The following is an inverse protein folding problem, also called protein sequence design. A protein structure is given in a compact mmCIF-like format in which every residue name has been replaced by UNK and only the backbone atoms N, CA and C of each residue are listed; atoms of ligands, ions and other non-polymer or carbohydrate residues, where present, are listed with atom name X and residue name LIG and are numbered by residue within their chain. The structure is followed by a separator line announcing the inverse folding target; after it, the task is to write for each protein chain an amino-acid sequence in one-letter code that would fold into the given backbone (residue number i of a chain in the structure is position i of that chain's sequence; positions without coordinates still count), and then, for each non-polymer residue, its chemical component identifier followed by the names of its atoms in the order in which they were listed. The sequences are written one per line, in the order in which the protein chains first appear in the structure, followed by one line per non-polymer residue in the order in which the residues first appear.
data_IF_383002853046
#
_entry.id   IF_383002853046
#
_cell.length_a   1.000
_cell.length_b   1.000
_cell.length_c   1.000
_cell.angle_alpha   90.00
_cell.angle_beta   90.00
_cell.angle_gamma   90.00
#
_symmetry.space_group_name_H-M   'P 1'
#
loop_
_entity.id
_entity.type
_entity.pdbx_description
1 polymer ?
#
# COMPACT_ATOMS: atom_id res chain seq x y z
N UNK A 1 5.70 12.65 -35.44
CA UNK A 1 4.41 13.60 -34.00
C UNK A 1 5.06 12.42 -32.66
N UNK A 2 5.52 13.28 -31.86
CA UNK A 2 5.89 12.70 -30.53
C UNK A 2 4.30 12.58 -29.90
N UNK A 3 3.59 11.13 -29.05
CA UNK A 3 2.73 11.43 -28.35
C UNK A 3 3.19 11.54 -26.39
N UNK A 4 2.23 11.82 -25.73
CA UNK A 4 2.81 11.75 -24.61
C UNK A 4 1.91 10.28 -23.73
N UNK A 5 2.03 10.37 -22.90
CA UNK A 5 1.72 9.14 -22.43
C UNK A 5 -0.10 9.22 -22.08
N UNK A 6 -0.21 9.72 -21.64
CA UNK A 6 -1.81 10.05 -21.59
C UNK A 6 -2.67 9.53 -22.92
N UNK A 7 -1.73 10.11 -23.89
CA UNK A 7 -2.40 9.89 -25.36
C UNK A 7 -1.98 8.44 -25.93
N UNK A 8 -1.01 8.12 -25.48
CA UNK A 8 -0.81 6.55 -25.78
C UNK A 8 -2.31 5.58 -25.07
N UNK A 9 -2.20 5.88 -23.79
CA UNK A 9 -3.64 5.19 -23.01
C UNK A 9 -4.56 5.13 -23.75
N UNK A 10 -4.84 6.42 -24.02
CA UNK A 10 -6.20 6.86 -24.81
C UNK A 10 -6.11 6.01 -26.27
N UNK A 11 -4.99 5.63 -26.78
CA UNK A 11 -5.09 5.07 -28.07
C UNK A 11 -5.46 3.87 -27.66
N UNK A 12 -4.66 2.96 -26.74
CA UNK A 12 -4.82 1.75 -26.06
C UNK A 12 -6.29 1.28 -25.99
N UNK A 13 -7.13 2.25 -25.00
CA UNK A 13 -8.28 2.26 -25.27
C UNK A 13 -9.10 1.94 -25.86
N UNK A 14 -8.85 2.88 -27.22
CA UNK A 14 -9.75 3.11 -27.98
C UNK A 14 -9.46 1.99 -29.02
N UNK A 15 -8.10 1.41 -29.06
CA UNK A 15 -7.71 -0.05 -29.80
C UNK A 15 -8.07 -0.95 -29.26
N UNK A 16 -9.05 -1.52 -27.81
CA UNK A 16 -9.26 -2.86 -27.04
C UNK A 16 -7.87 -3.06 -26.52
N UNK A 17 -6.56 -2.35 -26.68
CA UNK A 17 -5.19 -2.92 -26.12
C UNK A 17 -4.98 -2.38 -24.84
N UNK A 18 -5.79 -1.39 -23.81
CA UNK A 18 -5.63 -1.28 -22.89
C UNK A 18 -5.42 -2.34 -21.66
N UNK A 19 -4.09 -2.43 -20.90
CA UNK A 19 -3.92 -3.84 -20.24
C UNK A 19 -5.29 -4.19 -18.92
N UNK A 20 -6.18 -4.71 -18.66
CA UNK A 20 -7.12 -5.14 -17.94
C UNK A 20 -6.74 -6.04 -17.23
N UNK A 21 -7.38 -6.28 -15.64
CA UNK A 21 -7.22 -7.59 -14.68
C UNK A 21 -8.50 -8.51 -15.91
N UNK A 22 -8.30 -9.74 -15.62
CA UNK A 22 -8.60 -10.83 -16.59
C UNK A 22 -10.34 -10.55 -15.40
N UNK A 23 -11.62 -11.00 -16.16
CA UNK A 23 -12.29 -11.16 -16.02
C UNK A 23 -12.61 -12.14 -14.68
N UNK A 24 -12.85 -12.02 -13.30
CA UNK A 24 -12.73 -12.64 -12.26
C UNK A 24 -12.04 -12.78 -11.66
N UNK A 25 -10.61 -12.42 -11.87
CA UNK A 25 -9.40 -12.32 -11.13
C UNK A 25 -9.49 -11.17 -10.29
N UNK A 26 -8.71 -11.65 -9.11
CA UNK A 26 -8.68 -10.70 -8.00
C UNK A 26 -7.78 -9.33 -8.50
N UNK A 27 -7.78 -8.39 -7.68
CA UNK A 27 -7.27 -7.14 -7.13
C UNK A 27 -5.65 -7.71 -6.98
N UNK A 28 -4.24 -7.43 -7.66
CA UNK A 28 -3.14 -7.68 -7.07
C UNK A 28 -2.44 -7.34 -6.25
N UNK A 29 -2.16 -7.42 -4.89
CA UNK A 29 -2.00 -6.45 -3.84
C UNK A 29 -0.08 -6.95 -3.41
N UNK A 30 0.41 -5.85 -4.01
CA UNK A 30 2.02 -6.11 -3.96
C UNK A 30 2.58 -5.11 -2.42
N UNK A 31 3.16 -5.59 -1.83
CA UNK A 31 3.62 -4.89 -0.74
C UNK A 31 5.02 -4.72 -0.74
N UNK A 32 5.81 -4.08 -0.55
CA UNK A 32 7.45 -3.92 -0.40
C UNK A 32 7.40 -3.25 1.15
N UNK A 33 8.07 -4.53 1.81
CA UNK A 33 8.25 -4.41 2.87
C UNK A 33 9.86 -5.20 3.26
N UNK A 34 10.36 -4.73 4.70
CA UNK A 34 11.57 -5.20 5.10
C UNK A 34 11.88 -4.30 6.23
N UNK A 35 12.46 -4.99 6.84
CA UNK A 35 12.79 -4.63 8.59
C UNK A 35 14.24 -3.60 8.93
N UNK A 36 14.87 -3.45 7.19
CA UNK A 36 16.09 -2.47 7.31
C UNK A 36 15.60 -1.40 6.68
N UNK A 37 15.72 0.36 7.52
CA UNK A 37 15.95 1.06 6.85
C UNK A 37 16.93 1.33 5.83
N UNK A 38 16.65 2.29 4.87
CA UNK A 38 17.29 2.77 3.42
C UNK A 38 17.98 2.03 2.77
N UNK A 39 17.03 0.75 2.38
CA UNK A 39 16.89 -0.11 1.36
C UNK A 39 15.97 -0.44 0.54
N UNK A 40 15.57 1.27 -0.01
CA UNK A 40 15.12 1.75 -1.51
C UNK A 40 13.59 0.93 -1.58
N UNK A 41 12.95 0.58 -0.51
CA UNK A 41 11.75 0.48 -0.43
C UNK A 41 10.58 1.21 -0.88
N UNK A 42 10.47 2.34 -0.49
CA UNK A 42 9.78 3.40 -0.81
C UNK A 42 9.83 3.93 -2.40
N UNK A 43 11.56 4.00 -2.73
CA UNK A 43 11.81 4.06 -4.14
C UNK A 43 11.40 2.92 -5.31
N UNK A 44 11.46 1.91 -4.40
CA UNK A 44 10.92 0.80 -5.44
C UNK A 44 9.27 0.58 -5.71
N UNK A 45 8.61 0.91 -5.05
CA UNK A 45 7.04 0.82 -4.70
C UNK A 45 6.93 1.99 -5.53
N UNK A 46 7.00 3.06 -5.29
CA UNK A 46 6.51 4.16 -6.09
C UNK A 46 6.90 3.67 -7.52
N UNK A 47 8.20 3.58 -8.05
CA UNK A 47 8.75 3.85 -9.70
C UNK A 47 8.02 2.33 -10.48
N UNK A 48 7.34 1.61 -9.06
CA UNK A 48 7.03 0.27 -9.60
C UNK A 48 5.49 0.43 -10.04
N UNK A 49 4.75 1.27 -9.20
CA UNK A 49 3.68 1.84 -9.38
C UNK A 49 3.18 3.01 -10.47
N UNK A 50 3.92 3.90 -10.43
CA UNK A 50 4.62 4.70 -11.69
C UNK A 50 4.13 3.52 -13.12
N UNK A 51 5.42 2.80 -13.02
CA UNK A 51 5.67 1.74 -13.99
C UNK A 51 4.00 1.37 -14.96
N UNK A 52 3.88 0.55 -13.90
CA UNK A 52 2.33 -0.02 -14.43
C UNK A 52 1.29 0.81 -14.51
N UNK A 53 1.05 2.37 -14.38
CA UNK A 53 0.11 2.65 -14.27
C UNK A 53 0.47 3.77 -16.09
N UNK A 54 1.50 3.81 -16.22
CA UNK A 54 2.64 3.92 -17.41
C UNK A 54 1.93 2.62 -18.47
N UNK A 55 1.99 2.07 -18.08
CA UNK A 55 1.30 0.62 -18.60
C UNK A 55 -0.13 0.64 -18.99
N UNK A 56 -0.61 1.37 -18.22
CA UNK A 56 -2.32 1.57 -18.28
C UNK A 56 -3.02 1.15 -17.85
N UNK A 57 -2.48 0.53 -16.04
CA UNK A 57 -3.22 -0.45 -15.37
C UNK A 57 -3.64 0.51 -14.34
N UNK A 58 -4.89 0.48 -13.65
CA UNK A 58 -5.31 1.33 -12.51
C UNK A 58 -4.60 0.88 -11.46
N UNK A 59 -3.92 1.80 -10.80
CA UNK A 59 -2.88 1.40 -9.72
C UNK A 59 -3.29 2.54 -8.70
N UNK A 60 -3.84 1.99 -6.93
CA UNK A 60 -3.75 1.91 -6.01
C UNK A 60 -2.33 2.12 -5.35
N UNK A 61 -1.65 3.49 -4.98
CA UNK A 61 -0.33 3.76 -4.15
C UNK A 61 -1.26 4.40 -3.16
N UNK A 62 -0.47 2.62 -1.74
CA UNK A 62 -0.46 3.11 -0.47
C UNK A 62 0.86 3.67 0.15
N UNK A 63 1.13 4.71 0.63
CA UNK A 63 1.70 5.47 1.85
C UNK A 63 1.69 5.01 2.94
N UNK A 64 2.85 3.83 3.64
CA UNK A 64 1.93 3.01 4.88
C UNK A 64 2.99 3.53 5.98
N UNK A 65 4.18 4.40 5.30
CA UNK A 65 5.09 4.78 6.38
C UNK A 65 4.66 5.94 7.08
N UNK A 66 4.65 6.20 8.26
CA UNK A 66 4.79 7.53 8.69
C UNK A 66 5.45 8.94 8.19
N UNK A 67 6.90 8.19 8.17
CA UNK A 67 7.81 9.50 7.34
C UNK A 67 6.71 10.14 6.14
N UNK A 68 6.13 9.23 5.15
CA UNK A 68 5.16 10.16 4.46
C UNK A 68 6.02 10.25 2.93
N UNK A 69 7.26 9.63 2.69
CA UNK A 69 8.16 9.69 1.63
C UNK A 69 7.12 9.74 0.54
N UNK A 70 6.91 8.51 -0.05
CA UNK A 70 5.88 8.24 -1.10
C UNK A 70 5.11 9.23 -1.56
N UNK A 71 3.83 9.93 -0.26
CA UNK A 71 3.41 10.79 -0.12
C UNK A 71 4.06 12.77 -0.73
N UNK A 72 5.53 12.84 -0.34
CA UNK A 72 5.88 13.93 -0.43
C UNK A 72 6.53 13.58 -2.07
N UNK A 73 6.84 12.87 -2.79
CA UNK A 73 7.33 12.79 -3.99
C UNK A 73 6.18 13.00 -4.78
N UNK A 74 4.67 12.38 -4.75
CA UNK A 74 3.16 13.33 -5.71
C UNK A 74 3.34 14.78 -5.04
N UNK A 75 3.62 15.45 -4.15
CA UNK A 75 3.73 17.04 -4.17
C UNK A 75 3.21 17.18 -2.90
N UNK A 76 2.24 16.43 -2.01
CA UNK A 76 2.02 16.69 -0.87
C UNK A 76 2.63 17.13 -0.08
N UNK A 77 2.35 18.28 0.92
CA UNK A 77 3.02 18.78 2.44
C UNK A 77 2.18 17.66 3.59
N UNK A 78 2.22 16.62 3.75
CA UNK A 78 1.25 15.31 4.33
C UNK A 78 0.45 16.93 5.41
N UNK A 79 1.37 17.29 6.35
CA UNK A 79 0.93 18.39 7.46
C UNK A 79 0.14 19.64 7.28
N UNK A 80 -0.14 19.81 5.81
CA UNK A 80 0.00 21.27 5.28
C UNK A 80 -1.42 20.86 4.58
N UNK A 81 -1.24 20.14 3.48
CA UNK A 81 -2.52 19.68 2.05
C UNK A 81 -3.75 18.47 2.84
N UNK A 82 -3.13 17.68 3.97
CA UNK A 82 -3.79 16.32 4.28
C UNK A 82 -4.30 16.90 5.79
N UNK A 83 -5.74 16.81 5.56
CA UNK A 83 -6.45 16.26 6.90
C UNK A 83 -6.55 15.46 7.59
N UNK A 84 -7.60 15.22 9.12
CA UNK A 84 -7.51 14.21 9.31
C UNK A 84 -8.93 13.47 8.37
N UNK A 85 -8.46 12.02 8.33
CA UNK A 85 -8.79 10.83 6.90
C UNK A 85 -8.75 10.99 5.79
N UNK A 86 -7.40 11.49 5.74
CA UNK A 86 -6.76 11.60 4.33
C UNK A 86 -5.58 10.17 3.97
N UNK A 87 -5.68 10.22 5.43
CA UNK A 87 -4.70 8.32 5.70
C UNK A 87 -5.89 7.25 5.34
N UNK A 88 -4.82 6.21 6.18
CA UNK A 88 -5.22 4.73 6.53
C UNK A 88 -5.79 4.73 7.93
N UNK A 89 -5.71 6.04 8.79
CA UNK A 89 -6.30 5.68 10.04
C UNK A 89 -7.66 5.55 10.45
N UNK A 90 -8.72 6.40 9.62
CA UNK A 90 -9.89 6.14 9.94
C UNK A 90 -10.75 4.48 9.36
N UNK A 91 -9.80 4.18 8.55
CA UNK A 91 -10.26 2.67 7.34
C UNK A 91 -9.75 1.73 8.88
N UNK A 92 -8.71 1.82 9.48
CA UNK A 92 -8.08 0.57 10.22
C UNK A 92 -8.85 0.67 11.82
N UNK A 93 -9.41 2.11 12.58
CA UNK A 93 -9.68 1.88 13.80
C UNK A 93 -11.39 2.69 13.48
N UNK A 94 -12.09 2.71 12.56
CA UNK A 94 -13.80 3.44 13.02
C UNK A 94 -14.26 2.53 12.35
N UNK A 95 -14.16 2.81 10.24
CA UNK A 95 -15.06 1.16 9.81
C UNK A 95 -14.03 1.39 8.49
N UNK A 96 -14.21 0.13 7.43
CA UNK A 96 -13.18 -0.10 6.27
C UNK A 96 -13.47 0.44 5.47
N UNK A 97 -14.84 0.73 4.80
CA UNK A 97 -15.20 1.54 3.84
C UNK A 97 -14.79 3.08 3.88
N UNK A 98 -14.20 3.62 4.47
CA UNK A 98 -13.72 5.02 4.98
C UNK A 98 -12.42 5.19 4.50
N UNK A 99 -11.80 3.88 3.86
CA UNK A 99 -10.42 3.98 2.88
C UNK A 99 -10.83 4.21 1.59
N UNK A 100 -11.85 4.60 1.00
CA UNK A 100 -12.30 5.17 0.24
C UNK A 100 -12.05 6.64 -0.09
N UNK A 101 -12.25 7.64 0.99
CA UNK A 101 -11.99 9.08 1.78
C UNK A 101 -10.31 9.27 1.47
N UNK A 102 -9.90 8.28 2.02
CA UNK A 102 -8.03 8.72 1.84
C UNK A 102 -7.90 8.62 0.64
N UNK A 103 -8.74 8.48 -0.49
CA UNK A 103 -8.11 8.08 -2.01
C UNK A 103 -7.94 9.33 -2.32
N UNK A 104 -6.44 9.52 -2.75
CA UNK A 104 -6.56 11.05 -3.83
C UNK A 104 -5.70 11.05 -5.02
N UNK A 105 -6.16 11.30 -6.50
CA UNK A 105 -5.94 11.55 -7.26
C UNK A 105 -4.00 12.00 -7.43
N UNK A 106 -3.45 11.53 -8.30
CA UNK A 106 -2.07 12.30 -8.71
C UNK A 106 -2.16 12.82 -9.64
N UNK A 107 -0.94 13.51 -10.24
CA UNK A 107 -1.00 14.28 -11.49
C UNK A 107 -0.62 12.58 -12.82
N UNK A 108 -0.53 11.88 -12.15
CA UNK A 108 0.08 10.29 -12.95
C UNK A 108 -1.87 9.88 -13.33
N UNK A 109 -1.58 10.04 -14.57
CA UNK A 109 -3.19 9.10 -14.97
C UNK A 109 -3.46 7.54 -14.62
N UNK A 110 -4.38 7.06 -14.36
CA UNK A 110 -4.29 5.80 -13.46
C UNK A 110 -3.54 5.56 -12.42
N UNK A 111 -2.96 6.21 -11.57
CA UNK A 111 -2.43 6.04 -10.21
C UNK A 111 -3.25 7.33 -9.36
N UNK A 112 -3.81 6.56 -8.35
CA UNK A 112 -4.39 7.49 -7.16
C UNK A 112 -2.98 6.94 -5.92
N UNK A 113 -3.45 7.65 -5.01
CA UNK A 113 -2.54 7.42 -3.80
C UNK A 113 -3.16 7.65 -2.58
N UNK A 114 -2.90 6.79 -1.38
CA UNK A 114 -3.60 7.26 0.12
C UNK A 114 -2.50 7.87 0.30
N UNK A 115 -2.59 8.66 0.90
CA UNK A 115 -0.88 9.23 1.50
C UNK A 115 -1.05 8.86 3.24
N UNK A 116 0.28 9.60 3.74
CA UNK A 116 0.79 9.10 4.58
C UNK A 116 0.71 10.05 5.55
N UNK A 117 0.04 10.56 6.93
CA UNK A 117 0.71 11.70 7.76
C UNK A 117 1.93 11.00 9.14
N UNK A 118 2.65 12.14 9.35
CA UNK A 118 3.11 11.50 10.73
C UNK A 118 2.08 11.03 12.24
N UNK A 119 0.78 11.71 11.75
CA UNK A 119 -0.55 11.13 12.97
C UNK A 119 -0.64 9.31 12.19
N UNK A 120 -0.18 9.30 11.69
CA UNK A 120 -0.38 7.73 11.47
C UNK A 120 0.45 7.07 12.09
N UNK A 121 1.52 7.50 12.62
CA UNK A 121 2.25 6.19 13.68
C UNK A 121 1.17 6.10 15.38
N UNK A 122 0.37 6.99 15.27
CA UNK A 122 -0.46 6.26 16.01
C UNK A 122 -1.74 5.26 16.01
N UNK A 123 -1.57 5.14 14.78
CA UNK A 123 -2.48 3.95 14.51
C UNK A 123 -1.49 1.92 14.84
N UNK A 124 -0.42 2.13 15.05
CA UNK A 124 0.41 1.27 15.90
C UNK A 124 0.12 1.12 17.19
N UNK A 125 0.39 2.08 17.75
CA UNK A 125 -0.26 2.57 19.19
C UNK A 125 -2.51 1.60 19.71
N UNK A 126 -2.74 2.64 18.83
CA UNK A 126 -4.37 2.09 18.57
C UNK A 126 -4.39 0.86 18.55
N UNK A 127 -4.06 0.12 17.72
CA UNK A 127 -4.49 -1.06 17.17
C UNK A 127 -3.87 -1.97 18.21
N UNK A 128 -2.50 -1.54 19.12
CA UNK A 128 -2.28 -2.85 19.79
C UNK A 128 -3.01 -2.78 21.18
N UNK A 129 -3.74 -1.45 21.13
CA UNK A 129 -4.82 -2.24 22.66
C UNK A 129 -6.03 -3.16 22.32
N UNK A 130 -6.07 -3.65 23.69
CA UNK A 130 -6.45 -5.20 24.05
C UNK A 130 -8.09 -4.45 23.28
N UNK A 131 -8.89 -3.29 23.76
CA UNK A 131 -9.98 -3.22 23.37
C UNK A 131 -10.63 -3.21 22.18
N UNK A 132 -9.38 -3.11 20.96
CA UNK A 132 -9.19 -3.33 19.41
C UNK A 132 -9.36 -4.90 19.07
N UNK A 133 -8.94 -5.71 20.06
CA UNK A 133 -9.21 -6.99 19.38
C UNK A 133 -10.36 -7.44 19.88
N UNK A 134 -11.55 -7.23 20.65
CA UNK A 134 -12.54 -7.11 20.58
C UNK A 134 -13.61 -6.55 19.59
N UNK A 135 -12.81 -5.97 19.25
CA UNK A 135 -13.78 -4.86 18.19
C UNK A 135 -14.53 -5.77 17.22
N UNK A 136 -15.52 -6.40 17.25
CA UNK A 136 -16.13 -7.93 16.16
C UNK A 136 -16.19 -6.97 14.63
N UNK A 137 -16.82 -5.24 14.60
CA UNK A 137 -17.32 -4.51 13.25
C UNK A 137 -16.03 -4.95 12.58
N UNK A 138 -14.68 -4.33 12.95
CA UNK A 138 -13.76 -4.23 12.06
C UNK A 138 -12.57 -5.18 12.27
N UNK A 139 -12.81 -6.06 13.00
CA UNK A 139 -12.28 -7.69 13.15
C UNK A 139 -10.84 -7.83 13.40
N UNK A 140 -9.78 -8.61 13.73
CA UNK A 140 -8.95 -8.75 14.31
C UNK A 140 -7.77 -7.48 13.54
N UNK A 141 -7.01 -6.99 14.67
CA UNK A 141 -6.52 -5.30 14.00
C UNK A 141 -5.65 -5.88 13.28
N UNK A 142 -4.69 -7.01 12.45
CA UNK A 142 -3.60 -7.45 11.96
C UNK A 142 -4.10 -6.90 10.20
N UNK A 143 -5.55 -7.53 10.42
CA UNK A 143 -6.20 -8.11 8.85
C UNK A 143 -7.30 -7.05 8.50
N UNK A 144 -7.62 -5.48 9.00
CA UNK A 144 -8.29 -4.64 8.68
C UNK A 144 -8.19 -3.69 7.41
N UNK A 145 -6.69 -3.70 7.18
CA UNK A 145 -6.18 -3.13 5.89
C UNK A 145 -7.24 -4.11 4.73
N UNK A 146 -6.80 -5.72 4.78
CA UNK A 146 -7.29 -6.36 3.64
C UNK A 146 -8.86 -6.07 3.77
N UNK A 147 -9.90 -6.16 4.85
CA UNK A 147 -11.46 -5.93 4.89
C UNK A 147 -11.10 -4.70 4.04
N UNK A 148 -10.66 -3.55 4.44
CA UNK A 148 -10.97 -2.10 3.79
C UNK A 148 -10.45 -2.28 2.33
N UNK A 149 -9.10 -2.55 1.36
CA UNK A 149 -9.13 -2.81 0.88
C UNK A 149 -10.18 -3.60 -0.15
N UNK A 150 -11.35 -4.20 0.36
CA UNK A 150 -11.77 -5.04 -0.54
C UNK A 150 -13.50 -4.32 -0.60
N UNK A 151 -13.37 -3.35 -0.26
CA UNK A 151 -14.27 -1.94 -0.47
C UNK A 151 -14.01 -1.34 -1.54
N UNK A 152 -13.05 -1.35 -1.90
CA UNK A 152 -12.38 -0.64 -3.40
C UNK A 152 -11.42 -0.75 -4.23
N UNK A 153 -11.07 -2.82 -4.27
CA UNK A 153 -10.37 -3.21 -5.42
C UNK A 153 -11.52 -3.14 -6.59
N UNK A 154 -12.22 -3.08 -6.48
CA UNK A 154 -12.75 -3.51 -8.17
C UNK A 154 -12.78 -1.79 -8.78
N UNK A 155 -12.26 -0.53 -8.01
CA UNK A 155 -11.68 0.08 -8.93
C UNK A 155 -10.37 0.09 -9.16
N UNK A 156 -9.41 -0.91 -8.86
CA UNK A 156 -7.61 -1.09 -9.33
C UNK A 156 -7.82 -2.45 -10.16
N UNK A 157 -6.99 -2.09 -10.26
CA UNK A 157 -6.12 -3.81 -11.17
C UNK A 157 -4.68 -4.31 -10.37
N UNK A 158 -4.48 -3.47 -9.46
CA UNK A 158 -2.88 -3.63 -8.66
C UNK A 158 -2.97 -2.12 -7.55
N UNK A 159 -3.03 -2.96 -6.23
CA UNK A 159 -2.69 -1.97 -5.53
C UNK A 159 -1.17 -2.39 -4.75
N UNK A 160 -0.26 -1.42 -4.58
CA UNK A 160 0.79 -1.57 -4.10
C UNK A 160 0.94 -0.87 -3.22
N UNK A 161 1.58 -1.36 -2.06
CA UNK A 161 1.90 -0.56 -0.31
C UNK A 161 3.74 -0.39 -0.13
N UNK A 162 3.38 0.81 0.32
CA UNK A 162 4.71 0.96 0.83
C UNK A 162 4.72 0.82 2.27
N UNK A 163 6.23 0.31 3.19
CA UNK A 163 5.72 -0.10 4.49
C UNK A 163 6.50 0.68 4.99
N UNK A 164 6.54 0.87 6.68
CA UNK A 164 7.79 1.69 7.81
C UNK A 164 8.76 0.55 7.01
N UNK A 165 9.99 0.89 7.82
CA UNK A 165 11.47 0.12 8.45
C UNK A 165 11.09 -0.71 9.74
N UNK A 166 9.99 -1.10 10.18
CA UNK A 166 9.49 -1.58 11.12
C UNK A 166 8.64 -2.76 11.06
N UNK A 167 8.66 -3.70 12.28
CA UNK A 167 6.98 -4.17 12.31
C UNK A 167 6.37 -3.87 13.41
N UNK A 168 5.70 -2.82 12.60
CA UNK A 168 4.32 -3.01 13.87
C UNK A 168 3.03 -2.95 13.61
N UNK A 169 1.85 -2.62 13.72
CA UNK A 169 0.93 -2.97 13.51
C UNK A 169 0.15 -2.78 11.67
N UNK A 170 0.98 -1.22 10.99
CA UNK A 170 0.74 -0.95 10.11
C UNK A 170 1.33 -1.93 8.85
N UNK A 171 2.78 -2.24 9.52
CA UNK A 171 3.45 -3.11 8.39
C UNK A 171 2.71 -4.47 8.55
N UNK A 172 1.88 -5.30 9.56
CA UNK A 172 1.32 -6.28 9.61
C UNK A 172 0.16 -6.13 9.07
N UNK A 173 -0.93 -5.43 9.14
CA UNK A 173 -1.69 -5.14 8.14
C UNK A 173 -1.10 -4.96 6.59
N UNK A 174 -0.32 -4.46 6.33
CA UNK A 174 0.28 -4.56 4.66
C UNK A 174 0.48 -5.70 4.40
N UNK A 175 1.26 -7.00 5.39
CA UNK A 175 1.61 -8.32 5.09
C UNK A 175 0.19 -8.86 4.76
N UNK A 176 -0.75 -8.72 5.63
CA UNK A 176 -1.96 -9.57 5.98
C UNK A 176 -2.58 -9.40 4.63
N UNK A 177 -2.56 -8.51 4.30
CA UNK A 177 -3.35 -7.80 2.83
C UNK A 177 -2.05 -8.47 1.46
N UNK A 178 -1.30 -8.80 1.33
CA UNK A 178 -0.26 -8.95 0.30
C UNK A 178 -1.29 -10.34 -0.73
N UNK A 179 -1.05 -10.30 -1.70
CA UNK A 179 -0.80 -11.12 -2.35
C UNK A 179 0.77 -11.81 -3.03
N UNK A 180 1.79 -10.90 -2.51
CA UNK A 180 2.83 -10.97 -3.22
C UNK A 180 3.50 -9.56 -2.38
N UNK A 181 4.70 -10.27 -1.78
CA UNK A 181 5.74 -9.52 -1.07
C UNK A 181 7.25 -9.30 -1.93
N UNK A 182 7.37 -8.26 -1.85
CA UNK A 182 8.31 -7.73 -2.54
C UNK A 182 9.28 -7.64 -1.56
N UNK A 183 10.39 -7.93 -1.20
CA UNK A 183 11.74 -7.43 0.07
C UNK A 183 12.73 -7.26 -0.82
N UNK A 184 13.03 -5.78 -1.08
CA UNK A 184 14.20 -5.59 -1.51
C UNK A 184 15.18 -5.50 -0.76
N UNK A 185 16.78 -6.21 -0.86
CA UNK A 185 17.92 -6.79 -0.06
C UNK A 185 19.06 -6.14 -0.62
N UNK A 186 19.78 -5.27 0.04
CA UNK A 186 21.09 -4.89 -0.20
C UNK A 186 22.04 -6.14 -0.19
N UNK A 187 23.22 -6.04 -1.21
CA UNK A 187 23.72 -7.98 -1.04
C UNK A 187 25.32 -7.39 -0.12
N UNK A 188 24.94 -7.02 1.04
CA UNK A 188 25.56 -7.03 2.16
C UNK A 188 25.66 -8.42 3.30
N UNK A 189 26.53 -8.87 3.81
CA UNK A 189 26.75 -10.26 4.77
C UNK A 189 25.55 -10.20 5.27
N UNK A 190 25.48 -8.71 5.99
CA UNK A 190 24.87 -8.44 7.47
C UNK A 190 23.08 -8.66 7.21
N UNK A 191 22.88 -8.09 5.59
CA UNK A 191 21.37 -7.96 5.40
C UNK A 191 20.93 -9.30 4.98
N UNK A 192 21.90 -10.09 4.55
CA UNK A 192 21.12 -11.80 4.31
C UNK A 192 20.60 -12.33 5.43
N UNK A 193 21.32 -11.91 7.11
CA UNK A 193 21.12 -12.68 8.08
C UNK A 193 20.00 -12.22 8.63
N UNK A 194 19.60 -10.46 8.27
CA UNK A 194 18.32 -9.59 8.58
C UNK A 194 17.31 -10.69 8.08
N UNK A 195 17.21 -11.03 7.00
CA UNK A 195 16.18 -11.70 5.64
C UNK A 195 15.96 -12.65 6.38
N UNK A 196 16.56 -13.66 6.86
CA UNK A 196 16.11 -14.93 7.02
C UNK A 196 15.78 -15.05 8.95
N UNK A 197 15.73 -13.27 9.70
CA UNK A 197 14.97 -13.42 10.68
C UNK A 197 13.61 -12.38 10.18
N UNK A 198 13.29 -12.01 9.01
CA UNK A 198 12.29 -11.26 8.67
C UNK A 198 10.89 -12.54 8.19
N UNK A 199 12.05 -13.55 7.76
CA UNK A 199 11.22 -14.59 6.76
C UNK A 199 10.25 -15.71 7.71
N UNK A 200 11.36 -15.85 9.19
CA UNK A 200 10.69 -16.08 10.05
C UNK A 200 9.63 -15.66 10.91
N UNK A 201 9.69 -14.25 10.70
CA UNK A 201 8.56 -13.79 11.31
C UNK A 201 7.40 -13.78 10.51
N UNK A 202 7.41 -13.73 8.80
CA UNK A 202 6.44 -13.72 8.05
C UNK A 202 5.88 -15.00 8.26
N UNK A 203 6.68 -16.39 8.61
CA UNK A 203 6.13 -17.83 8.46
C UNK A 203 5.21 -17.25 9.96
N UNK A 204 5.22 -16.83 10.80
CA UNK A 204 4.65 -16.94 12.39
C UNK A 204 3.17 -16.05 11.97
N UNK A 205 3.42 -14.99 11.31
CA UNK A 205 2.75 -14.29 10.83
C UNK A 205 1.47 -14.79 9.77
N UNK A 206 1.65 -15.56 9.13
CA UNK A 206 0.66 -16.46 8.35
C UNK A 206 -0.04 -17.63 8.95
N UNK A 207 1.16 -18.20 9.85
CA UNK A 207 0.30 -19.25 10.84
C UNK A 207 -0.67 -18.79 11.64
N UNK A 208 -1.05 -17.37 11.78
CA UNK A 208 -1.85 -16.87 12.95
C UNK A 208 -3.22 -16.85 12.00
N UNK A 209 -3.34 -16.64 10.44
CA UNK A 209 -4.46 -16.55 9.53
C UNK A 209 -4.56 -17.44 8.74
N UNK A 210 -3.82 -18.52 8.80
CA UNK A 210 -4.64 -20.06 8.53
C UNK A 210 -5.80 -20.33 9.36
#
# INVERSE_FOLDING_TARGET
RTYNYNEVNRIRATIGKRPSRPAGARCVRVVFSNLKGGVAKTTMSLHFAQYLAREGYRVLLIDADPQATATGAFGFIPDLDLGDGDDLFPALTEAAPLIANAIKSTHWENLDLIPARLALQYTDWRLSQPEERQNETLGPPPVRLHRALKTVEDRYDIVVVDTPPALGMLSLNAIAAANLIVMPIVPHMYDISSSVQYFRILEQVCALYE
#
